data_IF_129141269528
#
_entry.id   IF_129141269528
#
_cell.length_a   1.000
_cell.length_b   1.000
_cell.length_c   1.000
_cell.angle_alpha   90.00
_cell.angle_beta   90.00
_cell.angle_gamma   90.00
#
_symmetry.space_group_name_H-M   'P 1'
#
loop_
_entity.id
_entity.type
_entity.pdbx_description
1 polymer ?
#
# COMPACT_ATOMS: atom_id res chain seq x y z
N UNK A 1 -0.73 -17.12 0.58
CA UNK A 1 -0.97 -15.96 1.02
C UNK A 1 -0.73 -15.28 -0.76
N UNK A 2 -1.79 -14.29 -0.47
CA UNK A 2 -1.97 -13.73 -1.73
C UNK A 2 -1.37 -11.88 -1.82
N UNK A 3 -0.77 -11.15 -2.60
CA UNK A 3 -0.52 -10.75 -3.15
C UNK A 3 -0.54 -9.18 -3.96
N UNK A 4 -0.70 -8.16 -4.22
CA UNK A 4 -1.21 -7.37 -4.85
C UNK A 4 0.16 -6.29 -4.93
N UNK A 5 0.97 -5.47 -6.26
CA UNK A 5 1.56 -4.70 -6.34
C UNK A 5 0.75 -3.23 -6.78
N UNK A 6 1.25 -2.47 -6.26
CA UNK A 6 0.71 -0.99 -6.36
C UNK A 6 2.27 -0.13 -6.86
N UNK A 7 2.51 0.74 -7.77
CA UNK A 7 3.28 1.48 -8.76
C UNK A 7 2.81 2.75 -8.70
N UNK A 8 3.76 3.65 -8.40
CA UNK A 8 3.53 5.08 -8.46
C UNK A 8 4.03 5.52 -9.47
N UNK A 9 3.45 5.23 -10.82
CA UNK A 9 4.00 5.57 -12.54
C UNK A 9 3.72 7.06 -12.47
N UNK A 10 3.86 8.38 -11.51
CA UNK A 10 3.18 9.42 -11.45
C UNK A 10 4.27 10.47 -11.52
N UNK A 11 4.64 11.40 -11.34
CA UNK A 11 5.95 12.81 -11.31
C UNK A 11 5.47 13.61 -9.64
N UNK A 12 4.39 13.05 -9.02
CA UNK A 12 4.28 13.59 -7.66
C UNK A 12 4.21 12.35 -6.31
N UNK A 13 4.48 12.50 -5.10
CA UNK A 13 4.39 11.72 -4.08
C UNK A 13 3.10 10.73 -3.91
N UNK A 14 2.95 9.71 -3.77
CA UNK A 14 1.57 9.21 -3.44
C UNK A 14 1.46 8.68 -2.62
N UNK A 15 0.81 8.63 -1.49
CA UNK A 15 0.05 7.84 -0.58
C UNK A 15 -0.42 6.65 -0.74
N UNK A 16 -0.02 5.37 -0.01
CA UNK A 16 -0.99 3.88 -0.18
C UNK A 16 -1.35 3.80 1.16
N UNK A 17 -2.38 4.06 1.31
CA UNK A 17 -3.53 3.18 2.75
C UNK A 17 -3.32 1.83 2.19
N UNK A 18 -3.22 0.96 3.74
CA UNK A 18 -3.72 -0.27 3.46
C UNK A 18 -4.65 -0.72 4.22
N UNK A 19 -5.54 -0.85 4.23
CA UNK A 19 -6.92 -0.95 4.92
C UNK A 19 -7.30 -2.39 5.33
N UNK A 20 -7.98 -2.95 6.62
CA UNK A 20 -8.85 -2.21 7.91
C UNK A 20 -7.47 -1.64 8.43
N UNK A 21 -6.42 -1.71 8.34
CA UNK A 21 -5.44 -1.35 9.42
C UNK A 21 -4.97 0.35 9.60
N UNK A 22 -5.77 1.25 8.87
CA UNK A 22 -5.16 2.55 8.47
C UNK A 22 -4.22 2.71 8.38
N UNK A 23 -3.03 1.64 7.79
CA UNK A 23 -1.21 2.11 7.87
C UNK A 23 -1.37 2.96 6.31
N UNK A 24 -0.82 3.80 6.72
CA UNK A 24 0.14 4.66 5.51
C UNK A 24 1.59 4.82 5.09
N UNK A 25 1.54 4.39 3.69
CA UNK A 25 3.38 3.98 3.09
C UNK A 25 3.43 4.92 1.76
N UNK A 26 4.41 5.85 2.18
CA UNK A 26 4.35 6.86 0.81
C UNK A 26 5.72 6.71 -0.25
N UNK A 27 5.09 6.80 -1.20
CA UNK A 27 5.83 6.24 -2.47
C UNK A 27 6.40 7.68 -3.55
N UNK A 28 7.22 7.43 -3.48
CA UNK A 28 7.99 8.68 -4.78
C UNK A 28 7.75 7.92 -6.24
N UNK A 29 7.83 9.21 -6.95
CA UNK A 29 7.76 8.47 -8.19
C UNK A 29 8.60 7.27 -8.61
N UNK A 30 8.00 6.47 -9.44
CA UNK A 30 8.95 4.90 -9.62
C UNK A 30 8.81 4.25 -8.75
N UNK A 31 8.40 4.58 -7.41
CA UNK A 31 8.42 3.21 -6.39
C UNK A 31 7.32 2.37 -6.89
N UNK A 32 7.31 1.13 -6.25
CA UNK A 32 6.50 -0.08 -6.23
C UNK A 32 6.89 -0.65 -4.49
N UNK A 33 5.29 -0.97 -4.36
CA UNK A 33 5.06 -1.61 -3.36
C UNK A 33 4.30 -2.82 -3.55
N UNK A 34 4.83 -3.74 -2.67
CA UNK A 34 3.80 -5.20 -2.71
C UNK A 34 2.87 -5.20 -1.05
N UNK A 35 1.21 -5.13 -1.56
CA UNK A 35 0.88 -5.82 -0.03
C UNK A 35 0.78 -7.09 -0.35
N UNK A 36 1.00 -7.60 0.74
CA UNK A 36 1.22 -9.49 0.90
C UNK A 36 0.13 -9.57 2.21
N UNK A 37 -0.53 -10.68 2.43
CA UNK A 37 -1.57 -10.90 3.38
C UNK A 37 -1.20 -12.56 3.09
N UNK A 38 -1.64 -13.35 4.64
CA UNK A 38 -1.25 -14.52 5.11
C UNK A 38 -2.23 -15.61 4.54
N UNK A 39 -3.72 -15.66 3.99
CA UNK A 39 -4.55 -16.37 3.80
C UNK A 39 -4.67 -16.53 2.31
N UNK A 40 -5.38 -17.81 2.30
CA UNK A 40 -5.49 -18.56 0.65
C UNK A 40 -6.36 -17.89 0.12
N UNK A 41 -5.92 -17.63 -1.24
CA UNK A 41 -6.84 -16.78 -2.46
C UNK A 41 -8.09 -16.99 -2.22
N UNK A 42 -9.01 -16.12 -1.47
CA UNK A 42 -10.69 -15.71 -2.21
C UNK A 42 -10.33 -15.28 -3.53
N UNK A 43 -11.74 -15.29 -3.99
CA UNK A 43 -12.03 -14.63 -5.28
C UNK A 43 -11.63 -13.50 -5.72
N UNK A 44 -11.87 -12.46 -4.43
CA UNK A 44 -11.43 -11.08 -4.27
C UNK A 44 -10.14 -10.68 -3.29
N UNK A 45 -8.65 -10.98 -3.12
CA UNK A 45 -8.12 -10.92 -1.42
C UNK A 45 -7.97 -9.09 -1.37
N UNK A 46 -7.78 -7.99 -2.71
CA UNK A 46 -7.98 -6.88 -2.41
C UNK A 46 -9.16 -6.11 -3.56
N UNK A 47 -9.44 -5.09 -2.45
CA UNK A 47 -9.70 -4.13 -3.36
C UNK A 47 -9.00 -2.62 -3.65
N UNK A 48 -8.46 -1.98 -5.23
CA UNK A 48 -8.00 -1.09 -5.36
C UNK A 48 -8.63 -0.32 -5.20
N UNK A 49 -8.37 1.63 -5.36
CA UNK A 49 -9.29 2.32 -5.28
C UNK A 49 -8.31 3.76 -4.93
N UNK A 50 -8.00 4.39 -6.88
CA UNK A 50 -7.44 5.33 -6.76
C UNK A 50 -8.28 6.75 -6.51
N UNK A 51 -8.04 7.67 -6.01
CA UNK A 51 -8.34 8.83 -5.83
C UNK A 51 -7.54 9.77 -5.06
N UNK A 52 -7.88 11.06 -5.70
CA UNK A 52 -6.90 12.62 -5.65
C UNK A 52 -6.29 12.42 -4.30
N UNK A 53 -5.88 11.79 -3.29
CA UNK A 53 -4.99 11.53 -2.09
C UNK A 53 -4.35 10.62 -2.07
N UNK A 54 -4.14 10.02 -3.60
CA UNK A 54 -3.55 8.77 -3.48
C UNK A 54 -4.41 7.10 -3.71
N UNK A 55 -3.78 6.08 -3.00
CA UNK A 55 -4.21 4.85 -3.72
C UNK A 55 -4.45 4.03 -2.01
N UNK A 56 -5.59 3.66 -2.01
CA UNK A 56 -6.34 2.63 -1.05
C UNK A 56 -6.17 1.11 -1.29
N UNK A 57 -5.48 0.23 -0.94
CA UNK A 57 -5.67 -0.98 -1.06
C UNK A 57 -6.49 -1.92 -0.04
N UNK A 58 -7.29 -2.49 0.21
CA UNK A 58 -8.65 -2.98 0.72
C UNK A 58 -8.58 -4.33 0.98
N UNK A 59 -8.19 -5.29 2.05
CA UNK A 59 -7.59 -6.58 1.94
C UNK A 59 -8.70 -6.93 2.69
N UNK A 60 -9.85 -7.62 2.26
CA UNK A 60 -10.98 -8.14 1.76
C UNK A 60 -11.29 -9.25 3.38
N UNK A 61 -10.72 -9.80 3.41
CA UNK A 61 -10.37 -11.42 4.58
C UNK A 61 -9.43 -11.39 5.18
N UNK A 62 -8.11 -10.55 5.55
CA UNK A 62 -7.42 -10.77 6.21
C UNK A 62 -7.04 -10.43 7.50
N UNK A 63 -6.83 -11.16 8.19
CA UNK A 63 -6.17 -11.21 10.00
C UNK A 63 -4.87 -9.99 10.01
N UNK A 64 -4.09 -9.91 9.06
CA UNK A 64 -2.72 -9.48 8.83
C UNK A 64 -2.47 -8.82 7.43
N UNK A 65 -1.77 -7.67 7.18
CA UNK A 65 -1.44 -7.30 5.96
C UNK A 65 0.40 -7.09 6.23
N UNK A 66 1.09 -7.17 5.76
CA UNK A 66 2.53 -6.48 5.11
C UNK A 66 2.65 -5.94 3.86
N UNK A 67 3.62 -4.40 4.03
CA UNK A 67 3.58 -4.01 2.67
C UNK A 67 5.09 -3.96 2.65
N UNK A 68 6.09 -4.84 1.34
CA UNK A 68 7.05 -4.89 1.26
C UNK A 68 7.75 -4.12 0.06
N UNK A 69 8.58 -3.70 -0.32
CA UNK A 69 9.49 -2.75 -1.61
C UNK A 69 9.96 -4.01 -2.68
N UNK A 70 9.93 -3.51 -3.53
CA UNK A 70 10.79 -4.76 -4.85
C UNK A 70 11.86 -5.32 -4.34
N UNK A 71 12.36 -5.18 -3.15
CA UNK A 71 13.79 -6.30 -2.60
C UNK A 71 13.21 -7.17 -1.53
N UNK A 72 11.67 -6.81 -1.46
CA UNK A 72 11.07 -7.93 -0.13
C UNK A 72 11.34 -7.20 1.02
N UNK A 73 12.08 -5.92 1.38
CA UNK A 73 12.14 -5.68 2.55
C UNK A 73 10.79 -4.46 2.98
N UNK A 74 10.30 -5.37 4.19
CA UNK A 74 9.19 -4.35 4.98
C UNK A 74 9.42 -2.94 4.91
N UNK A 75 8.10 -2.37 4.69
CA UNK A 75 8.05 -0.86 4.52
C UNK A 75 6.92 -0.46 5.57
N UNK A 76 7.76 -0.13 6.60
CA UNK A 76 6.48 0.47 8.11
C UNK A 76 5.75 1.64 8.03
N UNK A 77 4.50 1.32 8.39
CA UNK A 77 3.37 2.59 8.43
C UNK A 77 4.32 3.89 8.90
N UNK A 78 4.09 4.78 7.93
CA UNK A 78 4.63 6.29 8.19
C UNK A 78 5.49 6.25 7.21
N UNK A 79 6.35 5.41 6.59
CA UNK A 79 7.75 5.32 5.75
C UNK A 79 7.38 6.29 4.46
N UNK A 80 8.10 7.33 4.80
CA UNK A 80 8.78 8.27 3.54
C UNK A 80 7.16 10.02 3.93
N UNK A 81 6.39 9.29 5.04
CA UNK A 81 5.66 10.25 5.31
C UNK A 81 6.24 11.81 5.29
N UNK A 82 5.82 12.57 4.22
CA UNK A 82 5.91 14.10 4.41
C UNK A 82 6.24 14.90 5.92
N UNK A 83 7.01 15.68 6.40
CA UNK A 83 7.19 16.29 7.43
C UNK A 83 5.61 17.26 7.75
N UNK A 84 5.94 17.66 6.70
CA UNK A 84 4.76 18.91 6.23
C UNK A 84 3.96 18.26 5.49
N UNK A 85 2.33 18.09 6.20
CA UNK A 85 1.11 17.33 5.22
C UNK A 85 0.67 18.86 4.53
N UNK A 86 1.25 19.68 4.93
CA UNK A 86 0.43 20.77 4.07
C UNK A 86 -1.12 21.26 4.69
N UNK A 87 -1.34 21.22 6.03
CA UNK A 87 -2.61 21.83 6.64
C UNK A 87 -2.53 22.82 7.34
#
# INVERSE_FOLDING_TARGET
MSKTSVSNETESMLCLWVEPWGTDHWMRPGEQFTVVTELEPEESPFNVAVHAQGITVWVNSANSSEVVDKDGVVVPCGHQRPADLGW
#
